data_IF_038998339118
#
_entry.id   IF_038998339118
#
_cell.length_a   1.000
_cell.length_b   1.000
_cell.length_c   1.000
_cell.angle_alpha   90.00
_cell.angle_beta   90.00
_cell.angle_gamma   90.00
#
_symmetry.space_group_name_H-M   'P 1'
#
loop_
_entity.id
_entity.type
_entity.pdbx_description
1 polymer ?
#
# COMPACT_ATOMS: atom_id res chain seq x y z
N UNK A 1 -17.06 -6.16 7.13
CA UNK A 1 -15.96 -5.59 6.91
C UNK A 1 -14.92 -5.21 7.82
N UNK A 2 -13.65 -4.77 7.39
CA UNK A 2 -12.21 -5.06 8.31
C UNK A 2 -11.90 -3.99 8.28
N UNK A 3 -11.88 -2.98 9.50
CA UNK A 3 -11.55 -1.49 9.02
C UNK A 3 -10.30 -1.23 9.90
N UNK A 4 -9.38 -0.30 9.56
CA UNK A 4 -8.37 -0.40 10.24
C UNK A 4 -8.06 1.35 10.39
N UNK A 5 -8.12 1.81 11.44
CA UNK A 5 -8.03 3.00 11.91
C UNK A 5 -7.04 3.81 12.58
N UNK A 6 -6.10 4.83 11.74
CA UNK A 6 -5.06 5.40 12.10
C UNK A 6 -4.97 6.47 12.30
N UNK A 7 -4.92 7.29 13.95
CA UNK A 7 -5.12 8.65 14.05
C UNK A 7 -4.07 9.51 14.07
N UNK A 8 -3.71 11.05 13.79
CA UNK A 8 -2.79 11.82 14.00
C UNK A 8 -2.29 11.35 13.16
N UNK A 9 -2.28 11.22 11.59
CA UNK A 9 -1.61 11.01 10.24
C UNK A 9 -1.24 12.61 10.19
N UNK A 10 0.01 12.79 9.59
CA UNK A 10 0.93 13.60 9.39
C UNK A 10 1.39 13.44 7.26
N UNK A 11 1.25 12.00 7.38
CA UNK A 11 1.72 12.12 6.14
C UNK A 11 1.60 10.51 5.62
N UNK A 12 1.50 10.51 4.11
CA UNK A 12 0.67 9.31 3.49
C UNK A 12 2.02 9.44 2.05
N UNK A 13 2.54 7.93 1.72
CA UNK A 13 3.42 7.68 1.03
C UNK A 13 2.74 6.50 0.39
N UNK A 14 2.68 6.34 -1.37
CA UNK A 14 2.37 5.06 -1.58
C UNK A 14 3.73 4.60 -2.29
N UNK A 15 4.28 3.83 -2.23
CA UNK A 15 5.41 3.45 -2.89
C UNK A 15 5.08 2.95 -3.83
N UNK A 16 6.20 2.77 -5.15
CA UNK A 16 5.85 2.28 -6.10
C UNK A 16 5.52 0.67 -6.30
N UNK A 17 4.71 -0.02 -7.60
CA UNK A 17 4.49 -0.98 -7.26
C UNK A 17 5.61 -2.37 -7.39
N UNK A 18 6.06 -3.12 -6.79
CA UNK A 18 7.18 -3.76 -6.56
C UNK A 18 6.78 -5.57 -7.25
N UNK A 19 7.42 -6.08 -8.12
CA UNK A 19 7.28 -7.38 -8.75
C UNK A 19 8.30 -8.30 -7.66
N UNK A 20 7.83 -9.02 -7.51
CA UNK A 20 8.93 -10.13 -6.13
C UNK A 20 9.65 -11.15 -7.16
N UNK A 21 10.42 -11.97 -6.66
CA UNK A 21 10.83 -13.08 -7.16
C UNK A 21 10.13 -14.26 -7.90
N UNK A 22 8.78 -14.15 -6.65
CA UNK A 22 7.98 -15.29 -6.93
C UNK A 22 6.61 -14.94 -7.94
N UNK A 23 6.67 -13.97 -8.86
CA UNK A 23 5.77 -13.22 -9.55
C UNK A 23 4.96 -12.59 -9.21
N UNK A 24 4.78 -12.35 -8.00
CA UNK A 24 3.83 -11.79 -6.93
C UNK A 24 3.90 -10.14 -7.19
N UNK A 25 2.94 -9.28 -6.89
CA UNK A 25 3.37 -7.80 -7.03
C UNK A 25 3.01 -7.61 -5.48
N UNK A 26 3.72 -6.47 -5.08
CA UNK A 26 3.31 -5.95 -4.02
C UNK A 26 3.16 -4.66 -4.02
N UNK A 27 2.44 -3.58 -3.11
CA UNK A 27 2.26 -2.45 -2.82
C UNK A 27 2.51 -1.84 -1.10
N UNK A 28 3.19 -1.11 -1.22
CA UNK A 28 3.57 -1.03 0.14
C UNK A 28 3.14 0.83 0.18
N UNK A 29 2.51 1.32 1.20
CA UNK A 29 1.53 2.05 1.48
C UNK A 29 2.49 2.39 3.00
N UNK A 30 3.36 3.72 3.18
CA UNK A 30 3.53 4.20 4.35
C UNK A 30 3.15 5.45 4.88
N UNK A 31 2.80 5.23 6.35
CA UNK A 31 1.29 6.44 6.77
C UNK A 31 2.89 6.54 8.00
N UNK A 32 2.92 8.41 7.90
CA UNK A 32 3.63 9.09 9.16
C UNK A 32 2.18 9.41 10.12
N UNK A 33 2.93 8.79 11.40
CA UNK A 33 1.59 9.42 12.68
C UNK A 33 2.87 10.43 13.25
N UNK A 34 1.94 11.47 14.55
CA UNK A 34 2.90 11.88 15.41
C UNK A 34 3.50 10.64 16.43
N UNK A 35 3.00 9.95 16.41
CA UNK A 35 3.50 8.43 17.99
C UNK A 35 4.69 7.74 16.71
N UNK A 36 4.80 8.06 15.39
CA UNK A 36 5.81 7.37 14.89
C UNK A 36 5.26 6.89 13.03
N UNK A 37 5.54 5.77 13.06
CA UNK A 37 5.73 5.35 11.23
C UNK A 37 5.18 4.01 11.16
N UNK A 38 3.60 3.99 10.00
CA UNK A 38 3.57 2.58 9.77
C UNK A 38 3.88 1.98 8.67
N UNK A 39 4.22 0.66 8.03
CA UNK A 39 4.46 0.47 6.23
C UNK A 39 2.63 -1.05 6.93
N UNK A 40 2.15 -0.47 5.53
CA UNK A 40 1.48 -1.42 4.58
C UNK A 40 1.81 -2.40 3.42
N UNK A 41 1.75 -3.45 3.50
CA UNK A 41 2.77 -4.44 2.35
C UNK A 41 1.27 -5.02 1.98
N UNK A 42 0.67 -4.57 0.64
CA UNK A 42 -0.57 -5.38 0.06
C UNK A 42 0.20 -6.24 -1.01
N UNK A 43 -0.17 -7.84 -0.73
CA UNK A 43 -0.01 -9.02 -1.79
C UNK A 43 -0.72 -9.11 -2.42
N UNK A 44 -0.51 -8.73 -3.83
CA UNK A 44 -1.95 -8.49 -4.75
C UNK A 44 -2.09 -9.91 -5.37
N UNK A 45 -3.32 -10.70 -5.42
CA UNK A 45 -3.73 -12.04 -5.66
C UNK A 45 -2.96 -12.10 -7.74
N UNK A 46 -4.15 -11.60 -8.29
CA UNK A 46 -4.13 -11.24 -9.83
C UNK A 46 -4.60 -9.56 -10.20
N UNK A 47 -3.91 -9.29 -10.24
CA UNK A 47 -3.62 -7.54 -10.34
C UNK A 47 -3.38 -7.10 -11.73
N UNK A 48 -3.90 -5.60 -12.05
CA UNK A 48 -3.34 -4.90 -12.84
C UNK A 48 -3.66 -3.48 -12.52
N UNK A 49 -2.23 -2.99 -12.03
CA UNK A 49 -2.40 -1.36 -11.42
C UNK A 49 -2.53 -0.76 -12.63
N UNK A 50 -3.91 0.39 -12.30
CA UNK A 50 -4.71 1.11 -13.45
C UNK A 50 -3.27 1.79 -13.30
N UNK A 51 -4.00 3.05 -14.61
CA UNK A 51 -2.90 4.03 -15.85
C UNK A 51 -2.05 5.14 -14.46
N UNK A 52 -2.91 5.59 -13.84
CA UNK A 52 -2.47 6.71 -12.68
C UNK A 52 -1.68 5.34 -11.57
N UNK A 53 -1.73 4.53 -11.59
CA UNK A 53 -0.89 3.89 -10.03
C UNK A 53 -1.54 3.99 -9.05
N UNK A 54 -2.49 4.70 -9.05
CA UNK A 54 -3.78 5.49 -7.62
C UNK A 54 -4.38 4.50 -7.30
N UNK A 55 -5.06 3.19 -7.46
CA UNK A 55 -5.74 2.23 -7.07
C UNK A 55 -5.01 0.80 -8.00
N UNK A 56 -5.79 0.01 -7.62
CA UNK A 56 -5.25 -1.53 -8.34
C UNK A 56 -6.57 -2.13 -8.17
N UNK A 57 -6.85 -2.82 -9.41
CA UNK A 57 -7.65 -3.56 -9.69
C UNK A 57 -7.37 -5.22 -9.65
N UNK A 58 -8.01 -5.74 -8.93
CA UNK A 58 -8.12 -7.32 -8.61
C UNK A 58 -9.38 -7.98 -9.39
#
# INVERSE_FOLDING_TARGET
MTTIMIHDVTGIKMEPIEALDSGRVTRKIRVDTKLGHFEVDLFLADSEPDETGLAIKI
#
